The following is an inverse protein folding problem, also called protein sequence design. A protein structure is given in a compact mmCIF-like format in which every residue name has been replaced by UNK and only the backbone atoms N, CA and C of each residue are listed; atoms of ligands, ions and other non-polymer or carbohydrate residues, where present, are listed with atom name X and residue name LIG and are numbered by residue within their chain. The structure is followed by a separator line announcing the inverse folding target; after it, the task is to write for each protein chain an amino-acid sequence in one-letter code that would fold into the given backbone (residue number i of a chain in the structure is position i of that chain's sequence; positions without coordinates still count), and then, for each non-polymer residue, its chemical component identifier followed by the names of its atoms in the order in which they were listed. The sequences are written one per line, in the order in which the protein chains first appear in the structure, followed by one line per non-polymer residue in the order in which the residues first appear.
data_IF_209449371111
#
_entry.id   IF_209449371111
#
_cell.length_a   1.000
_cell.length_b   1.000
_cell.length_c   1.000
_cell.angle_alpha   90.00
_cell.angle_beta   90.00
_cell.angle_gamma   90.00
#
_symmetry.space_group_name_H-M   'P 1'
#
loop_
_entity.id
_entity.type
_entity.pdbx_description
1 polymer ?
#
# COMPACT_ATOMS: atom_id res chain seq x y z
N UNK A 1 6.17 12.95 9.16
CA UNK A 1 6.85 13.36 8.12
C UNK A 1 6.06 12.73 6.90
N UNK A 2 4.98 13.60 5.76
CA UNK A 2 4.70 12.50 4.97
C UNK A 2 5.60 11.84 3.87
N UNK A 3 5.03 10.93 2.95
CA UNK A 3 6.11 10.16 2.53
C UNK A 3 6.27 10.48 0.81
N UNK A 4 4.32 11.16 0.52
CA UNK A 4 4.26 11.88 -0.65
C UNK A 4 3.07 12.93 -0.72
N UNK A 5 3.13 13.68 -1.61
CA UNK A 5 1.78 14.26 -1.57
C UNK A 5 0.80 14.24 -2.17
N UNK A 6 0.51 12.68 -2.96
CA UNK A 6 0.21 12.32 -4.28
C UNK A 6 -0.52 11.02 -3.55
N UNK A 7 -1.83 10.27 -3.98
CA UNK A 7 -2.00 8.99 -3.74
C UNK A 7 -2.75 8.37 -5.16
N UNK A 8 -2.92 7.25 -5.00
CA UNK A 8 -4.12 6.56 -6.21
C UNK A 8 -4.99 5.91 -5.54
N UNK A 9 -5.95 5.67 -5.62
CA UNK A 9 -7.27 5.14 -4.75
C UNK A 9 -8.11 4.46 -5.60
N UNK A 10 -8.68 3.52 -5.72
CA UNK A 10 -10.03 2.72 -6.32
C UNK A 10 -11.40 3.96 -6.41
N UNK A 11 -10.89 4.56 -5.42
CA UNK A 11 -12.58 5.20 -4.92
C UNK A 11 -12.23 6.57 -4.10
N UNK A 12 -12.90 7.33 -4.09
CA UNK A 12 -12.53 8.60 -2.83
C UNK A 12 -12.20 8.98 -1.58
N UNK A 13 -12.11 7.51 -1.11
CA UNK A 13 -12.24 7.09 0.17
C UNK A 13 -11.27 6.26 0.47
N UNK A 14 -10.72 5.65 -0.64
CA UNK A 14 -9.38 4.46 -0.34
C UNK A 14 -9.93 3.37 0.24
N UNK A 15 -11.05 3.47 0.65
CA UNK A 15 -11.63 2.23 0.97
C UNK A 15 -11.57 0.84 0.12
N UNK A 16 -11.83 0.92 -1.16
CA UNK A 16 -11.59 -0.20 -2.19
C UNK A 16 -10.37 -0.81 -2.24
N UNK A 17 -10.23 -2.13 -2.96
CA UNK A 17 -9.23 -2.93 -3.53
C UNK A 17 -9.09 -2.29 -4.35
N UNK A 18 -7.42 -2.21 -4.50
CA UNK A 18 -7.11 -1.80 -6.13
C UNK A 18 -6.88 -3.34 -6.65
N UNK A 19 -5.88 -4.32 -5.88
CA UNK A 19 -5.13 -5.20 -6.21
C UNK A 19 -4.64 -6.15 -5.46
N UNK A 20 -4.66 -7.53 -5.24
CA UNK A 20 -4.16 -8.55 -4.51
C UNK A 20 -2.69 -9.05 -5.04
N UNK A 21 -2.15 -9.30 -4.34
CA UNK A 21 -0.81 -10.07 -4.54
C UNK A 21 0.06 -10.75 -3.73
N UNK A 22 0.71 -11.92 -3.83
CA UNK A 22 1.74 -12.64 -2.82
C UNK A 22 2.98 -12.33 -2.74
N UNK A 23 3.57 -12.00 -1.28
CA UNK A 23 4.65 -11.57 -1.11
C UNK A 23 5.70 -12.61 -1.94
N UNK A 24 6.78 -11.67 -2.10
CA UNK A 24 7.93 -12.41 -2.88
C UNK A 24 9.04 -13.10 -2.17
N UNK A 25 9.47 -11.86 -1.23
CA UNK A 25 10.51 -11.92 0.43
C UNK A 25 9.60 -11.75 1.57
N UNK A 26 10.43 -12.04 2.60
CA UNK A 26 10.27 -11.54 3.70
C UNK A 26 10.47 -9.67 3.83
N UNK A 27 9.30 -9.67 4.32
CA UNK A 27 9.88 -7.56 4.63
C UNK A 27 9.34 -7.10 5.71
N UNK A 28 10.08 -6.33 6.76
CA UNK A 28 10.04 -6.01 7.87
C UNK A 28 10.61 -4.49 7.83
N UNK A 29 9.30 -3.92 8.28
CA UNK A 29 9.17 -2.76 8.42
C UNK A 29 10.02 -1.80 8.80
N UNK A 30 10.54 -0.62 8.85
CA UNK A 30 11.52 -0.01 9.53
C UNK A 30 10.92 0.76 10.62
N UNK A 31 9.33 1.04 10.52
CA UNK A 31 8.81 1.75 11.37
C UNK A 31 7.51 1.25 11.44
N UNK A 32 6.54 1.84 12.59
CA UNK A 32 5.14 1.56 12.72
C UNK A 32 4.18 1.59 11.67
N UNK A 33 4.94 2.59 10.41
CA UNK A 33 3.95 2.92 9.60
C UNK A 33 3.89 1.67 8.59
N UNK A 34 4.62 0.53 8.52
CA UNK A 34 5.04 -0.25 7.59
C UNK A 34 4.38 -1.58 7.95
N UNK A 35 3.92 -2.39 7.10
CA UNK A 35 3.14 -3.47 7.29
C UNK A 35 4.31 -4.73 7.14
N UNK A 36 4.10 -5.71 8.11
CA UNK A 36 5.27 -6.92 8.24
C UNK A 36 4.62 -8.19 7.29
N UNK A 37 5.68 -8.71 6.36
CA UNK A 37 4.84 -10.02 5.59
C UNK A 37 5.81 -11.09 5.93
N UNK A 38 5.49 -11.99 5.29
CA UNK A 38 6.55 -13.32 5.05
C UNK A 38 6.19 -13.74 3.86
N UNK A 39 7.48 -13.99 3.20
CA UNK A 39 7.02 -15.06 1.80
C UNK A 39 6.18 -15.37 1.62
N UNK A 40 5.04 -15.31 0.46
CA UNK A 40 3.66 -16.15 0.63
C UNK A 40 2.64 -15.47 0.91
N UNK A 41 2.58 -14.87 1.75
CA UNK A 41 1.30 -14.20 2.53
C UNK A 41 1.09 -13.20 1.31
N UNK A 42 -0.62 -13.45 1.41
CA UNK A 42 -1.58 -12.45 0.58
C UNK A 42 -1.05 -11.13 0.84
N UNK A 43 -0.88 -10.45 0.15
CA UNK A 43 -1.08 -8.43 0.57
C UNK A 43 -2.52 -8.24 -0.40
N UNK A 44 -3.25 -7.52 0.24
CA UNK A 44 -4.56 -6.44 -0.19
C UNK A 44 -4.02 -5.16 0.03
N UNK A 45 -4.09 -4.23 -1.79
CA UNK A 45 -3.41 -2.69 -1.79
C UNK A 45 -4.64 -2.07 -1.91
N UNK A 46 -5.14 -1.09 -1.21
CA UNK A 46 -5.78 -0.38 -1.03
C UNK A 46 -5.33 0.96 -2.01
N UNK A 47 -4.21 1.66 -1.64
CA UNK A 47 -3.50 2.63 -2.36
C UNK A 47 -2.20 2.56 -2.58
N UNK A 48 -1.62 3.88 -3.72
CA UNK A 48 -0.29 3.63 -3.78
C UNK A 48 0.28 4.90 -3.94
N UNK A 49 1.14 5.29 -3.35
CA UNK A 49 2.36 6.91 -3.12
C UNK A 49 2.47 6.75 -5.12
N UNK A 50 2.49 8.61 -4.99
CA UNK A 50 2.95 9.14 -6.00
C UNK A 50 3.82 10.05 -6.16
N UNK A 51 4.96 9.66 -6.73
CA UNK A 51 5.88 10.96 -6.06
C UNK A 51 7.83 10.12 -6.78
N UNK A 52 8.52 11.24 -6.54
CA UNK A 52 10.01 11.22 -7.53
C UNK A 52 10.70 10.31 -6.77
N UNK A 53 10.19 9.68 -5.72
CA UNK A 53 11.35 8.94 -4.86
C UNK A 53 10.38 7.45 -4.11
N UNK A 54 9.01 7.51 -4.16
CA UNK A 54 8.51 6.62 -3.25
C UNK A 54 7.96 5.40 -3.98
N UNK A 55 8.41 4.16 -4.40
CA UNK A 55 7.93 3.50 -5.13
C UNK A 55 6.92 2.80 -3.67
N UNK A 56 6.00 3.32 -2.82
CA UNK A 56 5.33 2.79 -1.26
C UNK A 56 3.96 2.93 -2.11
N UNK A 57 3.86 0.84 -1.57
CA UNK A 57 1.80 0.99 -1.70
C UNK A 57 1.07 1.10 -0.34
N UNK A 58 0.42 1.04 0.26
CA UNK A 58 -0.53 0.44 1.33
C UNK A 58 -1.28 -0.46 0.87
N UNK A 59 -1.31 -1.20 2.71
CA UNK A 59 -2.54 -2.09 1.91
C UNK A 59 -2.50 -3.31 3.33
N UNK A 60 -2.90 -4.20 3.30
CA UNK A 60 -3.07 -5.22 4.44
C UNK A 60 -2.49 -6.35 4.34
N UNK A 61 -2.03 -6.53 5.84
CA UNK A 61 -1.77 -8.49 5.97
C UNK A 61 -2.53 -8.89 7.04
N UNK A 62 -3.58 -10.12 6.97
CA UNK A 62 -4.41 -10.03 8.08
C UNK A 62 -4.67 -8.82 8.56
N UNK A 63 -4.79 -8.62 10.49
CA UNK A 63 -4.98 -7.60 10.25
C UNK A 63 -4.27 -5.80 10.27
N UNK A 64 -3.50 -6.54 10.14
CA UNK A 64 -2.15 -5.54 9.93
C UNK A 64 -2.09 -4.43 8.52
N UNK A 65 -2.06 -3.60 8.57
CA UNK A 65 -2.21 -2.20 7.58
C UNK A 65 -0.96 -1.42 7.63
N UNK A 66 -0.34 -0.93 6.60
CA UNK A 66 0.83 -0.28 6.26
C UNK A 66 1.30 -0.51 4.71
N UNK A 67 2.40 0.44 5.00
CA UNK A 67 3.36 0.65 3.73
C UNK A 67 4.29 -0.56 3.87
N UNK A 68 4.13 -0.99 2.13
CA UNK A 68 5.74 -1.43 1.71
C UNK A 68 5.88 -1.66 0.44
N UNK A 69 7.16 -1.32 0.04
CA UNK A 69 7.85 -1.16 -1.70
C UNK A 69 7.24 -2.28 -2.10
N UNK A 70 6.51 -1.37 -3.40
CA UNK A 70 5.73 -2.27 -4.54
C UNK A 70 6.10 -3.32 -5.12
N UNK A 71 7.63 -3.51 -5.26
CA UNK A 71 8.42 -4.46 -5.90
C UNK A 71 8.85 -6.29 -5.20
N UNK A 72 7.77 -6.17 -3.92
CA UNK A 72 8.00 -6.82 -2.93
C UNK A 72 6.58 -8.15 -3.36
N UNK A 73 5.66 -7.64 -4.38
CA UNK A 73 4.24 -8.22 -4.41
C UNK A 73 4.50 -8.76 -5.93
N UNK A 74 4.47 -9.72 -5.77
CA UNK A 74 3.55 -10.13 -7.38
C UNK A 74 1.97 -10.51 -7.48
N UNK A 75 1.67 -9.81 -8.35
CA UNK A 75 0.38 -8.82 -8.35
C UNK A 75 -0.55 -10.38 -9.12
N UNK A 76 -1.59 -10.73 -8.39
CA UNK A 76 -2.47 -12.18 -8.78
C UNK A 76 -3.61 -11.21 -9.25
N UNK A 77 -3.89 -10.57 -8.79
CA UNK A 77 -5.73 -9.85 -9.23
C UNK A 77 -5.42 -8.61 -9.03
N UNK A 78 -6.12 -7.91 -10.05
CA UNK A 78 -6.64 -6.93 -10.09
C UNK A 78 -8.18 -6.79 -9.91
N UNK A 79 -8.47 -5.49 -9.08
CA UNK A 79 -9.99 -5.69 -8.67
C UNK A 79 -10.71 -4.54 -9.31
N UNK A 80 -9.73 -2.98 -9.50
CA UNK A 80 -9.75 -2.41 -10.05
C UNK A 80 -8.76 -1.85 -10.93
N UNK A 81 -9.29 -1.27 -12.39
CA UNK A 81 -8.55 -0.75 -13.43
C UNK A 81 -8.53 1.07 -13.25
N UNK A 82 -9.64 1.16 -12.63
CA UNK A 82 -9.65 3.13 -12.84
C UNK A 82 -8.65 3.37 -11.37
N UNK A 83 -7.78 4.46 -11.48
CA UNK A 83 -7.10 4.85 -10.48
C UNK A 83 -6.92 6.09 -10.38
N UNK A 84 -7.94 7.08 -9.23
CA UNK A 84 -8.18 8.12 -8.91
C UNK A 84 -7.08 9.22 -8.20
N UNK A 85 -6.60 9.56 -8.72
CA UNK A 85 -5.30 10.76 -8.34
C UNK A 85 -6.20 11.62 -6.98
N UNK A 86 -5.71 11.33 -5.92
CA UNK A 86 -6.07 12.33 -4.49
C UNK A 86 -4.90 12.29 -3.78
N UNK A 87 -4.76 14.14 -3.12
CA UNK A 87 -4.04 14.72 -2.42
C UNK A 87 -3.90 13.73 -1.38
N UNK A 88 -2.50 13.34 -0.47
CA UNK A 88 -2.38 12.89 0.88
C UNK A 88 -3.12 13.47 1.92
N UNK A 89 -3.31 13.12 2.96
CA UNK A 89 -3.35 14.02 4.34
C UNK A 89 -2.64 13.59 5.08
N UNK A 90 -2.53 14.05 6.64
CA UNK A 90 -1.43 13.67 7.52
C UNK A 90 -1.90 12.33 8.50
N UNK A 91 -3.13 12.41 8.11
CA UNK A 91 -3.71 10.87 8.75
C UNK A 91 -3.33 9.44 8.41
N UNK A 92 -2.74 9.90 6.78
CA UNK A 92 -2.13 8.68 5.69
C UNK A 92 -0.48 8.03 6.60
N UNK A 93 -0.02 9.37 7.14
CA UNK A 93 1.46 8.69 7.39
C UNK A 93 1.65 8.71 9.00
N UNK A 94 -0.06 8.53 10.04
CA UNK A 94 0.68 8.09 11.50
C UNK A 94 0.53 6.86 11.84
N UNK A 95 0.97 6.23 13.20
CA UNK A 95 1.09 5.00 13.14
C UNK A 95 -0.64 4.97 14.22
N UNK A 96 -0.73 3.98 14.34
CA UNK A 96 -2.30 3.24 15.37
C UNK A 96 -1.13 2.29 16.08
#
# INVERSE_FOLDING_TARGET
RRFAERKRCADLECSMLMCRGKAMRDFKGPDCRFVNFKKGEAVYVYYKLIGKSTELWAGSVGSDFGYFPKDLLEINHNYSNEELELPTDETDFVCF
#
